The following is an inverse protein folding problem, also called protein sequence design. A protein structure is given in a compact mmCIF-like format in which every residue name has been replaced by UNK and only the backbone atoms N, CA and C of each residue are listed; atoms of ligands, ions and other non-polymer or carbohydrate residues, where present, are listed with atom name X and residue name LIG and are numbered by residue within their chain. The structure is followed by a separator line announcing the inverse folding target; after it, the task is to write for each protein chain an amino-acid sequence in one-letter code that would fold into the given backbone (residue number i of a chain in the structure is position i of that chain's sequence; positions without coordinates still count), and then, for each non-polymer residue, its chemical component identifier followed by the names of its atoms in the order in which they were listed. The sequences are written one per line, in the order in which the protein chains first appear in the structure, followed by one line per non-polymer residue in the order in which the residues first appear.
data_IF_860285117759
#
_entry.id   IF_860285117759
#
_cell.length_a   1.000
_cell.length_b   1.000
_cell.length_c   1.000
_cell.angle_alpha   90.00
_cell.angle_beta   90.00
_cell.angle_gamma   90.00
#
_symmetry.space_group_name_H-M   'P 1'
#
loop_
_entity.id
_entity.type
_entity.pdbx_description
1 polymer ?
#
# COMPACT_ATOMS: atom_id res chain seq x y z
N UNK A 1 31.67 -27.07 32.02
CA UNK A 1 31.27 -27.07 30.54
C UNK A 1 30.74 -26.21 29.59
N UNK A 2 31.07 -24.92 29.25
CA UNK A 2 30.42 -23.67 28.67
C UNK A 2 29.98 -24.67 27.10
N UNK A 3 29.30 -24.67 26.70
CA UNK A 3 28.83 -24.62 25.24
C UNK A 3 28.02 -23.74 24.44
N UNK A 4 27.87 -22.33 24.86
CA UNK A 4 27.55 -21.35 23.81
C UNK A 4 25.95 -21.93 22.75
N UNK A 5 25.72 -20.54 22.54
CA UNK A 5 24.24 -20.29 22.14
C UNK A 5 23.69 -20.89 20.77
N UNK A 6 22.74 -21.06 20.57
CA UNK A 6 22.34 -20.86 19.23
C UNK A 6 21.01 -20.37 19.63
N UNK A 7 20.93 -18.60 19.87
CA UNK A 7 19.59 -18.07 19.83
C UNK A 7 19.70 -17.67 18.57
N UNK A 8 19.02 -18.59 17.70
CA UNK A 8 18.50 -18.18 16.14
C UNK A 8 17.42 -17.24 16.72
N UNK A 9 17.98 -15.77 16.80
CA UNK A 9 17.28 -14.55 16.70
C UNK A 9 15.78 -15.56 15.05
N UNK A 10 14.44 -15.70 15.31
CA UNK A 10 13.88 -15.96 14.74
C UNK A 10 13.69 -14.49 14.11
N UNK A 11 13.49 -14.56 12.76
CA UNK A 11 13.29 -13.35 12.01
C UNK A 11 12.14 -13.22 11.89
N UNK A 12 11.80 -11.59 12.25
CA UNK A 12 10.38 -11.53 12.63
C UNK A 12 9.65 -11.82 10.95
N UNK A 13 8.39 -12.15 11.60
CA UNK A 13 7.44 -12.96 10.09
C UNK A 13 6.90 -11.75 9.37
N UNK A 14 7.23 -10.42 9.82
CA UNK A 14 7.46 -9.07 8.92
C UNK A 14 8.71 -7.83 9.24
N UNK A 15 8.82 -7.10 8.18
CA UNK A 15 9.62 -6.23 9.14
C UNK A 15 8.69 -4.97 8.85
N UNK A 16 8.68 -4.05 9.66
CA UNK A 16 7.63 -3.19 9.65
C UNK A 16 8.93 -1.48 9.32
N UNK A 17 8.32 -1.24 8.45
CA UNK A 17 8.95 0.38 8.03
C UNK A 17 7.59 1.54 7.90
N UNK A 18 8.30 2.56 9.25
CA UNK A 18 6.96 3.42 9.46
C UNK A 18 8.06 5.03 8.70
N UNK A 19 7.12 5.42 7.69
CA UNK A 19 7.55 6.43 7.34
C UNK A 19 6.61 7.76 7.75
N UNK A 20 7.00 9.11 7.41
CA UNK A 20 6.32 10.29 7.84
C UNK A 20 6.87 11.46 6.88
N UNK A 21 5.52 11.71 6.23
CA UNK A 21 5.31 12.32 5.17
C UNK A 21 6.43 12.16 4.14
N UNK A 22 6.72 11.36 4.08
CA UNK A 22 7.81 10.90 2.12
C UNK A 22 7.02 10.69 1.01
N UNK A 23 7.34 11.51 0.39
CA UNK A 23 6.87 11.72 -1.11
C UNK A 23 6.52 10.57 -1.15
N UNK A 24 5.27 9.98 -1.81
CA UNK A 24 4.97 8.84 -2.66
C UNK A 24 5.58 7.76 -3.85
N UNK A 25 6.33 9.10 -4.67
CA UNK A 25 7.52 8.45 -5.53
C UNK A 25 8.59 7.76 -4.88
N UNK A 26 8.99 8.46 -3.84
CA UNK A 26 10.34 7.67 -2.88
C UNK A 26 9.68 6.45 -2.19
N UNK A 27 8.68 6.54 -1.85
CA UNK A 27 8.00 5.29 -1.27
C UNK A 27 8.03 3.98 -1.97
N UNK A 28 7.27 4.38 -3.22
CA UNK A 28 7.04 3.46 -4.22
C UNK A 28 8.54 3.06 -4.76
N UNK A 29 9.28 3.85 -4.99
CA UNK A 29 10.84 3.50 -5.22
C UNK A 29 11.47 2.32 -4.15
N UNK A 30 11.36 2.50 -2.84
CA UNK A 30 11.37 1.81 -1.87
C UNK A 30 10.52 0.73 -1.81
N UNK A 31 9.35 0.55 -2.07
CA UNK A 31 8.76 -0.84 -2.60
C UNK A 31 9.43 -1.83 -3.87
N UNK A 32 9.40 -1.03 -4.87
CA UNK A 32 9.79 -1.77 -5.92
C UNK A 32 11.45 -2.46 -5.91
N UNK A 33 11.87 -1.27 -4.96
CA UNK A 33 13.26 -1.84 -4.63
C UNK A 33 13.19 -3.47 -3.70
N UNK A 34 12.35 -2.72 -2.47
CA UNK A 34 12.61 -4.47 -1.79
C UNK A 34 11.82 -5.62 -2.17
N UNK A 35 10.40 -5.61 -3.51
CA UNK A 35 10.16 -6.35 -3.69
C UNK A 35 11.04 -7.19 -4.91
N UNK A 36 11.71 -6.78 -5.71
CA UNK A 36 13.05 -7.07 -6.27
C UNK A 36 14.49 -7.77 -5.62
N UNK A 37 14.90 -7.25 -4.67
CA UNK A 37 16.30 -7.36 -4.08
C UNK A 37 15.85 -8.11 -2.41
N UNK A 38 14.31 -8.27 -1.75
CA UNK A 38 14.98 -9.04 -0.62
C UNK A 38 14.21 -9.98 -0.85
N UNK A 39 14.12 -11.39 0.02
CA UNK A 39 13.48 -12.50 0.22
C UNK A 39 12.56 -11.98 1.51
N UNK A 40 12.40 -11.34 2.17
CA UNK A 40 11.53 -11.35 3.73
C UNK A 40 10.39 -10.57 3.30
N UNK A 41 9.62 -10.44 4.16
CA UNK A 41 8.07 -10.19 4.39
C UNK A 41 8.33 -8.82 5.29
N UNK A 42 7.44 -7.66 4.25
CA UNK A 42 7.46 -6.68 4.60
C UNK A 42 6.07 -5.46 5.11
N UNK A 43 6.19 -5.22 6.09
CA UNK A 43 4.86 -3.85 5.82
C UNK A 43 5.48 -2.31 6.09
N UNK A 44 5.03 -1.73 5.02
CA UNK A 44 5.67 -0.11 5.08
C UNK A 44 4.35 0.74 5.08
N UNK A 45 4.29 1.52 6.38
CA UNK A 45 3.49 2.65 6.41
C UNK A 45 3.74 3.84 6.31
N UNK A 46 3.41 4.67 5.35
CA UNK A 46 3.35 5.87 5.36
C UNK A 46 2.66 7.05 5.78
N UNK A 47 2.66 7.87 6.53
CA UNK A 47 1.96 8.84 7.13
C UNK A 47 1.44 10.53 6.32
N UNK A 48 0.73 9.97 5.66
CA UNK A 48 0.86 11.22 4.57
C UNK A 48 2.19 11.57 3.42
N UNK A 49 1.86 12.29 2.87
CA UNK A 49 2.93 12.92 1.85
C UNK A 49 2.52 14.57 1.51
N UNK A 50 3.85 15.19 1.66
CA UNK A 50 3.84 16.53 2.09
C UNK A 50 3.34 17.36 0.62
N UNK A 51 3.07 16.82 -0.29
CA UNK A 51 2.93 17.44 -1.83
C UNK A 51 1.76 16.77 -2.64
N UNK A 52 0.16 17.43 -2.49
CA UNK A 52 -1.16 16.53 -3.42
C UNK A 52 0.08 15.70 -4.31
N UNK A 53 -0.74 14.81 -4.69
CA UNK A 53 0.04 14.07 -5.35
C UNK A 53 -0.82 12.91 -6.61
N UNK A 54 -1.14 13.33 -8.27
CA UNK A 54 -1.64 12.14 -9.08
C UNK A 54 -0.53 11.09 -9.09
N UNK A 55 -1.51 9.88 -8.60
CA UNK A 55 -0.50 8.36 -9.06
C UNK A 55 -1.83 7.99 -9.80
N UNK A 56 -1.98 7.68 -11.08
CA UNK A 56 -1.79 7.04 -12.17
C UNK A 56 -1.64 5.61 -12.19
N UNK A 57 -2.33 4.32 -12.42
CA UNK A 57 -2.08 2.92 -12.67
C UNK A 57 -1.23 2.65 -13.59
N UNK A 58 -0.19 1.41 -13.55
CA UNK A 58 0.39 1.65 -15.02
C UNK A 58 0.21 2.12 -16.25
N UNK A 59 -0.39 1.42 -16.99
CA UNK A 59 -1.41 1.78 -18.03
C UNK A 59 -2.49 2.69 -18.39
N UNK A 60 -2.11 3.80 -17.33
CA UNK A 60 -3.01 4.99 -17.66
C UNK A 60 -2.59 6.26 -18.50
N UNK A 61 -3.25 6.55 -19.06
CA UNK A 61 -3.10 7.67 -20.04
C UNK A 61 -3.77 9.03 -19.26
N UNK A 62 -2.92 9.86 -19.16
CA UNK A 62 -3.31 11.43 -18.57
C UNK A 62 -4.00 11.79 -19.35
N UNK A 63 -3.99 12.50 -20.46
CA UNK A 63 -5.16 12.63 -21.19
C UNK A 63 -6.68 11.89 -21.27
N UNK A 64 -6.48 10.93 -20.84
CA UNK A 64 -7.72 10.04 -20.68
C UNK A 64 -8.83 10.30 -19.25
N UNK A 65 -7.60 10.29 -18.14
CA UNK A 65 -7.67 10.30 -16.66
C UNK A 65 -7.59 11.51 -16.26
N UNK A 66 -6.78 12.44 -16.32
CA UNK A 66 -6.76 14.09 -15.60
C UNK A 66 -7.33 14.74 -16.48
N UNK A 67 -7.57 15.89 -15.37
CA UNK A 67 -7.71 17.08 -15.86
C UNK A 67 -6.63 17.87 -16.45
N UNK A 68 -5.71 17.79 -17.53
CA UNK A 68 -4.25 18.28 -17.36
C UNK A 68 -4.42 19.81 -17.16
N UNK A 69 -4.97 20.11 -17.60
CA UNK A 69 -4.85 21.99 -17.96
C UNK A 69 -5.02 22.43 -16.16
N UNK A 70 -5.92 21.72 -15.20
CA UNK A 70 -5.72 22.49 -14.16
C UNK A 70 -4.32 21.47 -13.07
N UNK A 71 -4.28 20.02 -13.87
CA UNK A 71 -3.01 19.59 -12.99
C UNK A 71 -1.75 20.91 -13.06
N UNK A 72 -1.46 21.30 -14.53
CA UNK A 72 -0.51 21.97 -14.83
C UNK A 72 -0.63 23.46 -14.21
N UNK A 73 -1.80 24.11 -13.66
CA UNK A 73 -2.11 25.37 -12.95
C UNK A 73 -1.58 25.48 -11.98
N UNK A 74 -2.20 23.99 -11.32
CA UNK A 74 -1.90 23.76 -10.00
C UNK A 74 -0.69 23.26 -9.41
N UNK A 75 0.18 23.19 -10.55
CA UNK A 75 1.57 22.62 -10.13
C UNK A 75 1.44 21.22 -9.79
N UNK A 76 0.85 20.16 -9.42
CA UNK A 76 0.14 18.94 -8.93
C UNK A 76 1.15 18.01 -9.73
N UNK A 77 2.31 17.19 -8.96
CA UNK A 77 3.12 16.32 -9.79
C UNK A 77 1.87 15.15 -10.19
N UNK A 78 2.03 14.59 -11.00
CA UNK A 78 1.92 13.28 -11.74
C UNK A 78 2.89 12.04 -12.07
N UNK A 79 2.47 11.13 -10.99
CA UNK A 79 3.16 10.11 -11.46
C UNK A 79 2.77 8.66 -12.14
N UNK A 80 3.66 7.45 -12.38
CA UNK A 80 2.94 6.37 -12.52
C UNK A 80 3.23 5.16 -12.09
N UNK A 81 2.43 4.97 -11.12
CA UNK A 81 2.93 3.60 -10.28
C UNK A 81 3.37 2.01 -11.25
N UNK A 82 3.78 1.20 -10.47
CA UNK A 82 4.46 0.03 -11.39
C UNK A 82 3.00 -1.04 -11.00
N UNK A 83 2.05 -0.88 -10.39
CA UNK A 83 0.66 -1.79 -10.38
C UNK A 83 0.17 -1.05 -11.17
N UNK A 84 -1.20 -1.84 -11.03
CA UNK A 84 -2.32 -1.86 -12.50
C UNK A 84 -3.40 -0.72 -11.79
N UNK A 85 -4.75 -1.22 -11.90
CA UNK A 85 -5.51 -0.34 -11.17
C UNK A 85 -5.73 1.48 -11.55
N UNK A 86 -6.87 2.14 -10.99
CA UNK A 86 -7.15 3.28 -11.03
C UNK A 86 -6.09 4.49 -10.70
N UNK A 87 -6.48 5.76 -11.36
CA UNK A 87 -6.03 6.70 -10.72
C UNK A 87 -6.51 7.48 -9.65
N UNK A 88 -5.48 7.68 -8.85
CA UNK A 88 -5.89 8.12 -7.21
C UNK A 88 -4.92 9.14 -7.12
N UNK A 89 -5.33 10.45 -6.19
CA UNK A 89 -4.97 11.69 -5.89
C UNK A 89 -4.44 11.44 -3.96
N UNK A 90 -3.17 11.85 -3.60
CA UNK A 90 -2.94 11.51 -2.28
C UNK A 90 -2.47 12.85 -1.89
N UNK A 91 -2.26 12.68 -0.01
CA UNK A 91 -1.53 13.98 -0.16
C UNK A 91 -1.21 13.89 1.80
N UNK A 92 -0.73 14.81 2.69
CA UNK A 92 -0.77 14.75 4.03
C UNK A 92 -1.83 13.95 4.68
N UNK A 93 -2.93 14.08 4.48
CA UNK A 93 -4.21 13.65 5.21
C UNK A 93 -4.14 11.70 4.75
N UNK A 94 -3.73 11.31 3.73
CA UNK A 94 -3.44 9.79 2.76
C UNK A 94 -2.03 9.09 3.91
N UNK A 95 -3.21 7.89 4.21
CA UNK A 95 -2.22 6.84 4.90
C UNK A 95 -1.76 5.84 3.71
N UNK A 96 -0.94 5.71 3.54
CA UNK A 96 -0.36 4.44 2.53
C UNK A 96 0.36 3.25 3.76
N UNK A 97 -0.03 1.94 2.82
CA UNK A 97 -0.09 1.30 3.83
C UNK A 97 0.57 -0.09 2.85
N UNK A 98 1.68 -0.35 2.74
CA UNK A 98 2.14 -1.62 1.72
C UNK A 98 2.63 -2.91 2.21
N UNK A 99 2.49 -4.25 1.78
CA UNK A 99 2.31 -5.46 1.99
C UNK A 99 3.27 -6.31 1.14
N UNK A 100 4.28 -6.23 1.53
CA UNK A 100 5.28 -7.43 0.71
C UNK A 100 5.58 -8.67 1.26
N UNK A 101 4.60 -9.47 1.05
CA UNK A 101 4.52 -10.63 1.23
C UNK A 101 5.02 -11.91 0.62
N UNK A 102 6.30 -12.75 0.98
CA UNK A 102 6.05 -14.35 0.42
C UNK A 102 5.22 -15.50 0.35
N UNK A 103 4.56 -16.02 -0.89
CA UNK A 103 3.53 -16.89 -0.78
C UNK A 103 3.26 -18.14 0.21
N UNK A 104 4.31 -18.49 1.03
CA UNK A 104 4.86 -19.60 1.86
C UNK A 104 4.26 -18.94 3.60
N UNK A 105 4.34 -17.56 3.63
CA UNK A 105 3.77 -16.65 4.43
C UNK A 105 2.35 -16.39 4.91
N UNK A 106 1.56 -16.72 3.62
CA UNK A 106 0.13 -16.21 3.47
C UNK A 106 -0.37 -17.61 2.25
N UNK A 107 -0.45 -18.88 3.08
CA UNK A 107 -0.55 -19.76 2.85
C UNK A 107 -2.43 -20.36 2.45
N UNK A 108 -2.62 -20.28 1.02
CA UNK A 108 -3.57 -20.11 0.17
C UNK A 108 -4.06 -18.74 -0.12
N UNK A 109 -3.54 -17.74 -0.24
CA UNK A 109 -3.88 -16.65 -0.79
C UNK A 109 -2.56 -16.81 -2.11
N UNK A 110 -4.01 -16.74 -3.26
CA UNK A 110 -3.76 -16.21 -4.73
C UNK A 110 -3.07 -15.25 -4.97
N UNK A 111 -2.22 -14.66 -5.55
CA UNK A 111 -1.24 -13.28 -6.13
C UNK A 111 -2.28 -12.69 -7.05
N UNK A 112 -3.30 -12.47 -6.61
CA UNK A 112 -4.56 -11.36 -7.74
C UNK A 112 -4.91 -10.86 -6.78
N UNK A 113 -5.98 -9.41 -7.07
CA UNK A 113 -6.43 -8.10 -6.62
C UNK A 113 -7.25 -9.00 -5.31
N UNK A 114 -8.62 -9.88 -5.71
CA UNK A 114 -9.44 -10.18 -5.17
C UNK A 114 -9.10 -11.06 -3.69
N UNK A 115 -8.67 -11.81 -3.94
CA UNK A 115 -8.14 -13.17 -2.86
C UNK A 115 -7.31 -12.36 -1.86
N UNK A 116 -5.83 -11.02 -2.11
CA UNK A 116 -5.24 -10.22 -1.63
C UNK A 116 -6.25 -9.46 -0.91
N UNK A 117 -7.21 -8.62 -1.29
CA UNK A 117 -8.30 -7.41 -0.62
C UNK A 117 -8.94 -8.26 0.22
N UNK A 118 -9.45 -9.83 0.64
CA UNK A 118 -10.11 -10.29 0.87
C UNK A 118 -9.14 -11.21 2.47
N UNK A 119 -7.98 -11.24 1.82
CA UNK A 119 -7.24 -11.69 3.11
C UNK A 119 -6.61 -10.38 4.09
N UNK A 120 -6.64 -8.91 3.15
CA UNK A 120 -6.07 -8.18 4.11
C UNK A 120 -7.10 -7.22 4.51
N UNK A 121 -9.09 -7.57 4.23
CA UNK A 121 -9.97 -7.17 4.79
C UNK A 121 -9.71 -7.70 6.49
N UNK A 122 -9.61 -8.74 6.44
CA UNK A 122 -9.45 -9.60 7.73
C UNK A 122 -8.95 -9.16 8.96
N UNK A 123 -7.53 -8.26 8.57
CA UNK A 123 -6.78 -7.01 9.12
C UNK A 123 -7.51 -5.81 9.44
N UNK A 124 -7.93 -5.61 8.82
CA UNK A 124 -8.47 -4.00 8.64
C UNK A 124 -9.92 -4.37 9.74
N UNK A 125 -10.48 -5.44 9.36
CA UNK A 125 -12.00 -5.61 10.18
C UNK A 125 -11.34 -5.54 11.76
N UNK A 126 -10.85 -6.02 11.85
CA UNK A 126 -9.82 -5.80 13.55
C UNK A 126 -9.49 -4.36 13.73
N UNK A 127 -8.47 -3.71 12.78
CA UNK A 127 -8.38 -2.17 13.19
C UNK A 127 -8.99 -1.28 13.10
N UNK A 128 -10.66 -1.22 12.54
CA UNK A 128 -11.78 -0.80 12.66
C UNK A 128 -12.81 -1.31 13.34
N UNK A 129 -12.34 -2.32 14.37
CA UNK A 129 -13.58 -3.04 15.01
C UNK A 129 -14.22 -1.75 15.77
N UNK A 130 -15.66 -1.78 16.32
CA UNK A 130 -15.84 -0.90 16.98
C UNK A 130 -15.91 0.62 16.36
N UNK A 131 -15.33 1.01 15.45
CA UNK A 131 -15.29 2.40 15.11
C UNK A 131 -16.57 2.75 14.02
N UNK A 132 -16.67 1.96 12.92
CA UNK A 132 -17.88 2.15 11.89
C UNK A 132 -17.59 0.91 11.60
N UNK A 133 -18.58 0.41 10.62
CA UNK A 133 -18.98 -0.75 9.20
C UNK A 133 -18.18 -0.79 8.39
N UNK A 134 -17.25 -1.07 8.74
CA UNK A 134 -16.00 -1.80 7.52
C UNK A 134 -16.54 -3.10 6.82
N UNK A 135 -15.63 -2.50 5.25
CA UNK A 135 -16.69 -3.87 4.43
C UNK A 135 -15.54 -3.69 3.41
N UNK A 136 -15.51 -4.65 2.69
CA UNK A 136 -14.69 -5.09 1.40
C UNK A 136 -15.75 -5.25 0.72
N UNK A 137 -15.73 -4.20 -0.58
CA UNK A 137 -16.65 -3.89 -1.32
C UNK A 137 -15.81 -3.75 -2.90
N UNK A 138 -15.87 -4.93 -3.84
CA UNK A 138 -14.99 -5.09 -4.70
C UNK A 138 -13.21 -5.08 -4.15
N UNK A 139 -12.61 -4.08 -4.78
CA UNK A 139 -11.29 -3.79 -4.19
C UNK A 139 -11.42 -2.50 -3.31
N UNK A 140 -12.17 -2.27 -2.86
CA UNK A 140 -12.36 -0.86 -2.22
C UNK A 140 -12.65 -1.33 -0.36
N UNK A 141 -12.25 -0.68 0.15
CA UNK A 141 -12.39 -0.19 1.77
C UNK A 141 -13.37 0.59 1.61
N UNK A 142 -14.69 0.50 2.52
CA UNK A 142 -16.01 1.17 2.19
C UNK A 142 -15.92 1.24 4.28
N UNK A 143 -16.56 2.67 4.46
CA UNK A 143 -17.63 2.41 6.10
C UNK A 143 -19.13 2.73 4.80
N UNK A 144 -19.88 2.03 5.16
CA UNK A 144 -21.16 1.87 4.76
C UNK A 144 -21.00 1.83 3.21
N UNK A 145 -21.48 2.91 2.58
CA UNK A 145 -21.62 3.17 1.28
C UNK A 145 -20.01 4.21 0.57
N UNK A 146 -19.49 4.80 1.64
CA UNK A 146 -18.15 5.94 0.69
C UNK A 146 -17.20 5.00 1.41
N UNK A 147 -16.30 5.27 -0.10
CA UNK A 147 -14.96 4.26 0.11
C UNK A 147 -14.04 5.75 0.67
N UNK A 148 -13.17 4.55 1.43
CA UNK A 148 -11.85 5.42 2.52
C UNK A 148 -10.76 4.79 2.03
N UNK A 149 -10.23 3.69 1.46
CA UNK A 149 -9.00 3.23 0.88
C UNK A 149 -9.26 2.64 -1.03
N UNK A 150 -8.80 3.08 -1.40
CA UNK A 150 -8.70 1.85 -2.65
C UNK A 150 -6.96 0.87 -2.46
N UNK A 151 -6.94 -0.15 -3.25
CA UNK A 151 -6.15 -0.97 -3.28
C UNK A 151 -5.29 -1.70 -4.84
N UNK A 152 -4.06 -1.38 -4.25
CA UNK A 152 -3.61 -1.64 -6.38
C UNK A 152 -2.68 -2.90 -5.90
#
# INVERSE_FOLDING_TARGET
MALFQNTIHQLPLMNLVRLQGVPILEQLCLEERLLRTSSDNWCIINDGTDQPTVVMGVSGKPNELIEVNSVLQDKVPVIKRFTGGGTVIVDHGTIFATFICNKDAVPGVKPYPQPIMSWSSLLYGDVFQGIREFALRENDYVFGSHKFGGNA
#
